data_IF_877185250331
#
_entry.id   IF_877185250331
#
_cell.length_a   1.000
_cell.length_b   1.000
_cell.length_c   1.000
_cell.angle_alpha   90.00
_cell.angle_beta   90.00
_cell.angle_gamma   90.00
#
_symmetry.space_group_name_H-M   'P 1'
#
loop_
_entity.id
_entity.type
_entity.pdbx_description
1 polymer ?
#
# COMPACT_ATOMS: atom_id res chain seq x y z
N UNK A 1 -4.35 9.20 -6.15
CA UNK A 1 -4.47 7.51 -6.40
C UNK A 1 -3.91 6.67 -5.94
N UNK A 2 -4.10 5.70 -5.28
CA UNK A 2 -2.74 4.67 -5.02
C UNK A 2 -2.72 3.73 -5.64
N UNK A 3 -1.67 2.92 -5.97
CA UNK A 3 -1.36 1.81 -6.90
C UNK A 3 -0.50 0.88 -5.69
N UNK A 4 -0.86 -0.22 -5.56
CA UNK A 4 -0.40 -1.23 -4.66
C UNK A 4 -0.38 -2.93 -5.05
N UNK A 5 0.56 -3.38 -4.79
CA UNK A 5 0.18 -5.20 -5.34
C UNK A 5 -0.77 -6.10 -4.79
N UNK A 6 -1.13 -5.55 -3.59
CA UNK A 6 -2.23 -6.63 -2.87
C UNK A 6 -3.31 -6.47 -2.34
N UNK A 7 -4.33 -6.56 -2.38
CA UNK A 7 -5.49 -6.12 -1.39
C UNK A 7 -4.77 -6.61 0.35
N UNK A 8 -4.63 -5.31 1.08
CA UNK A 8 -3.96 -4.89 2.18
C UNK A 8 -3.10 -4.15 2.26
N UNK A 9 -2.27 -3.89 1.44
CA UNK A 9 -1.15 -2.95 1.58
C UNK A 9 -1.35 -1.51 1.58
N UNK A 10 -2.74 -1.22 1.67
CA UNK A 10 -3.39 0.28 1.96
C UNK A 10 -3.14 0.55 3.30
N UNK A 11 -3.09 -0.18 4.25
CA UNK A 11 -3.16 -0.77 5.67
C UNK A 11 -2.24 0.27 6.06
N UNK A 12 -0.91 0.77 5.49
CA UNK A 12 0.20 1.21 5.84
C UNK A 12 -0.51 2.62 5.71
N UNK A 13 -0.91 2.92 4.93
CA UNK A 13 -1.57 4.72 4.85
C UNK A 13 -2.85 4.31 5.25
N UNK A 14 -3.86 3.46 5.72
CA UNK A 14 -5.20 3.81 5.88
C UNK A 14 -5.78 5.04 7.14
N UNK A 15 -4.53 5.60 7.57
CA UNK A 15 -5.35 6.91 8.26
C UNK A 15 -5.26 7.80 7.60
N UNK A 16 -4.30 7.94 6.98
CA UNK A 16 -4.31 9.28 5.57
C UNK A 16 -5.48 8.70 5.02
N UNK A 17 -5.70 8.22 4.71
CA UNK A 17 -7.15 7.71 3.60
C UNK A 17 -8.25 8.25 4.55
N UNK A 18 -8.39 7.58 5.33
CA UNK A 18 -9.66 7.90 6.30
C UNK A 18 -9.84 9.51 6.70
N UNK A 19 -8.56 10.51 6.18
CA UNK A 19 -8.33 11.63 6.87
C UNK A 19 -8.81 12.37 5.20
N UNK A 20 -8.42 11.84 4.42
CA UNK A 20 -8.49 12.38 2.85
C UNK A 20 -10.03 12.28 2.62
N UNK A 21 -10.56 11.23 2.70
CA UNK A 21 -12.04 10.89 3.14
C UNK A 21 -12.98 12.24 3.35
N UNK A 22 -12.27 12.91 4.52
CA UNK A 22 -13.03 14.15 4.93
C UNK A 22 -13.18 15.22 4.08
N UNK A 23 -12.37 15.23 2.98
CA UNK A 23 -12.13 16.33 2.07
C UNK A 23 -13.13 16.11 1.11
N UNK A 24 -14.19 17.11 0.36
CA UNK A 24 -15.13 16.80 -0.20
C UNK A 24 -14.90 16.95 -1.99
N UNK A 25 -13.46 17.46 -1.69
CA UNK A 25 -12.42 17.72 -3.40
C UNK A 25 -11.63 16.79 -3.68
N UNK A 26 -11.56 15.75 -3.20
CA UNK A 26 -10.67 15.09 -3.25
C UNK A 26 -11.21 13.54 -3.68
N UNK A 27 -10.97 13.18 -4.71
CA UNK A 27 -11.45 11.53 -5.01
C UNK A 27 -10.46 10.58 -4.98
N UNK A 28 -10.31 9.58 -4.04
CA UNK A 28 -9.52 8.37 -3.55
C UNK A 28 -9.53 7.25 -5.06
N UNK A 29 -9.04 6.97 -5.88
CA UNK A 29 -8.87 5.40 -6.83
C UNK A 29 -8.10 4.82 -6.37
N UNK A 30 -8.47 3.18 -5.65
CA UNK A 30 -7.53 2.40 -5.50
C UNK A 30 -7.32 1.40 -6.77
N UNK A 31 -5.84 1.17 -6.88
CA UNK A 31 -5.64 0.26 -7.85
C UNK A 31 -4.66 -0.69 -7.33
N UNK A 32 -4.98 -1.94 -8.20
CA UNK A 32 -4.24 -3.37 -7.33
C UNK A 32 -3.53 -4.49 -8.12
N UNK A 33 -2.73 -4.71 -8.39
CA UNK A 33 -2.06 -5.37 -9.26
C UNK A 33 -2.98 -6.75 -9.73
N UNK A 34 -2.56 -7.16 -8.24
CA UNK A 34 -2.74 -8.66 -7.88
C UNK A 34 -4.34 -8.68 -6.70
N UNK A 35 -5.20 -9.72 -7.01
CA UNK A 35 -5.98 -10.46 -5.99
C UNK A 35 -5.63 -11.05 -5.02
N UNK A 36 -4.17 -11.05 -4.59
CA UNK A 36 -3.72 -11.69 -3.52
C UNK A 36 -3.43 -13.37 -3.34
N UNK A 37 -4.26 -14.00 -4.34
CA UNK A 37 -4.29 -15.31 -4.26
C UNK A 37 -3.11 -16.44 -4.15
N UNK A 38 -1.98 -15.90 -3.97
CA UNK A 38 -1.16 -16.52 -3.49
C UNK A 38 -1.04 -16.60 -2.29
N UNK A 39 -1.57 -16.11 -1.08
CA UNK A 39 -1.55 -15.52 0.41
C UNK A 39 -2.14 -16.65 0.93
N UNK A 40 -1.93 -16.84 2.53
CA UNK A 40 -2.94 -17.74 3.05
C UNK A 40 -4.08 -17.65 3.22
N UNK A 41 -4.41 -18.10 3.63
CA UNK A 41 -6.44 -17.79 3.61
C UNK A 41 -6.79 -17.66 5.20
N UNK A 42 -6.13 -18.14 5.88
CA UNK A 42 -6.28 -17.64 7.44
C UNK A 42 -6.99 -18.83 8.13
N UNK A 43 -7.53 -19.90 7.21
CA UNK A 43 -8.29 -20.76 7.75
C UNK A 43 -9.49 -20.90 7.63
N UNK A 44 -9.73 -20.00 6.67
CA UNK A 44 -11.73 -18.71 6.55
C UNK A 44 -12.30 -19.30 5.18
N UNK A 45 -11.49 -19.81 4.59
CA UNK A 45 -12.10 -19.67 2.97
C UNK A 45 -11.33 -21.18 2.45
N UNK A 46 -12.06 -21.64 1.95
CA UNK A 46 -10.87 -22.70 0.46
C UNK A 46 -9.61 -21.96 -0.38
N UNK A 47 -8.61 -22.40 -0.81
CA UNK A 47 -7.76 -21.63 -1.08
C UNK A 47 -8.23 -20.82 -3.00
N UNK A 48 -9.16 -22.15 -3.46
CA UNK A 48 -9.68 -21.57 -4.98
C UNK A 48 -10.44 -20.18 -4.58
N UNK A 49 -11.24 -19.82 -3.40
CA UNK A 49 -11.87 -18.84 -3.34
C UNK A 49 -11.25 -17.72 -2.37
N UNK A 50 -9.86 -17.81 -2.32
CA UNK A 50 -9.23 -16.80 -1.56
C UNK A 50 -8.79 -15.49 -3.10
N UNK A 51 -9.05 -15.34 -3.88
CA UNK A 51 -8.73 -14.09 -4.72
C UNK A 51 -10.23 -13.40 -4.23
N UNK A 52 -11.39 -13.99 -4.75
CA UNK A 52 -12.71 -13.67 -4.45
C UNK A 52 -13.09 -12.91 -3.04
N UNK A 53 -12.70 -13.36 -2.28
CA UNK A 53 -12.86 -13.44 -0.40
C UNK A 53 -11.92 -11.60 -0.26
N UNK A 54 -10.86 -11.76 -0.75
CA UNK A 54 -9.53 -10.76 -0.73
C UNK A 54 -10.39 -9.55 -1.03
N UNK A 55 -10.87 -9.44 -2.74
CA UNK A 55 -11.70 -8.71 -3.28
C UNK A 55 -12.76 -7.85 -2.60
N UNK A 56 -13.36 -8.93 -1.49
CA UNK A 56 -14.49 -8.09 -1.03
C UNK A 56 -13.66 -7.62 0.09
N UNK A 57 -12.88 -8.19 0.98
CA UNK A 57 -12.40 -7.94 2.17
C UNK A 57 -12.09 -6.28 1.68
N UNK A 58 -11.06 -6.03 0.60
CA UNK A 58 -10.90 -4.85 0.07
C UNK A 58 -11.98 -3.88 -0.52
N UNK A 59 -13.20 -4.30 -0.90
CA UNK A 59 -13.78 -3.62 -1.29
C UNK A 59 -14.48 -2.83 0.15
N UNK A 60 -14.87 -3.68 1.09
CA UNK A 60 -15.16 -3.17 2.75
C UNK A 60 -13.95 -2.50 3.28
N UNK A 61 -12.80 -2.46 3.09
CA UNK A 61 -12.17 -1.57 3.68
C UNK A 61 -11.74 -0.39 2.90
N UNK A 62 -12.44 -0.13 1.72
CA UNK A 62 -12.02 0.75 0.62
C UNK A 62 -13.19 1.48 0.84
N UNK A 63 -14.75 0.87 1.39
CA UNK A 63 -15.49 1.85 1.88
C UNK A 63 -15.62 2.33 3.33
N UNK A 64 -14.59 2.21 3.75
CA UNK A 64 -14.31 2.44 5.52
C UNK A 64 -13.34 3.74 4.70
N UNK A 65 -12.54 3.18 4.31
CA UNK A 65 -11.14 4.76 3.94
C UNK A 65 -12.08 5.66 2.78
N UNK A 66 -12.93 5.54 2.31
CA UNK A 66 -13.42 6.24 1.05
C UNK A 66 -12.88 6.06 -0.19
N UNK A 67 -12.83 5.03 -0.90
CA UNK A 67 -12.41 5.04 -1.92
C UNK A 67 -13.73 4.93 -3.08
N UNK A 68 -13.78 5.78 -3.55
CA UNK A 68 -14.89 6.36 -5.06
C UNK A 68 -14.64 5.01 -5.67
N UNK A 69 -13.48 4.65 -6.25
CA UNK A 69 -13.06 3.69 -7.43
C UNK A 69 -11.95 2.57 -7.11
N UNK A 70 -12.44 1.25 -7.55
CA UNK A 70 -11.43 0.19 -7.27
C UNK A 70 -10.89 -0.86 -8.93
N UNK A 71 -9.99 -0.66 -8.56
CA UNK A 71 -9.35 -1.52 -10.22
C UNK A 71 -8.31 -2.30 -9.87
N UNK A 72 -8.68 -3.49 -10.73
CA UNK A 72 -7.88 -4.75 -10.35
C UNK A 72 -7.25 -5.14 -11.44
N UNK A 73 -6.25 -5.42 -11.92
CA UNK A 73 -5.21 -5.44 -13.06
C UNK A 73 -5.00 -7.05 -13.41
N UNK A 74 -5.28 -7.56 -12.36
CA UNK A 74 -5.41 -9.47 -12.52
C UNK A 74 -4.34 -9.28 -13.04
N UNK A 75 -3.24 -9.36 -12.34
CA UNK A 75 -2.13 -10.14 -12.99
C UNK A 75 -1.90 -10.78 -11.90
N UNK A 76 -0.82 -11.99 -11.67
CA UNK A 76 -0.97 -13.62 -10.88
C UNK A 76 -0.11 -12.69 -9.42
N UNK A 77 -0.54 -12.79 -8.50
CA UNK A 77 0.70 -12.82 -7.41
C UNK A 77 1.50 -13.43 -6.95
N UNK A 78 2.10 -12.84 -6.45
CA UNK A 78 3.94 -14.24 -6.09
C UNK A 78 4.33 -13.92 -7.45
N UNK A 79 3.69 -13.73 -8.41
CA UNK A 79 4.42 -13.60 -10.04
C UNK A 79 4.46 -12.40 -10.92
N UNK A 80 4.60 -11.42 -10.52
CA UNK A 80 4.82 -10.23 -10.70
C UNK A 80 5.94 -10.03 -11.82
N UNK A 81 6.78 -10.86 -11.25
CA UNK A 81 8.55 -10.63 -11.54
C UNK A 81 8.73 -11.47 -13.00
N UNK A 82 7.40 -12.18 -13.11
CA UNK A 82 7.24 -13.33 -15.08
C UNK A 82 6.53 -12.42 -15.63
N UNK A 83 5.91 -10.90 -15.08
CA UNK A 83 5.13 -9.88 -16.29
C UNK A 83 6.07 -9.14 -16.98
N UNK A 84 6.39 -9.03 -18.22
CA UNK A 84 6.61 -8.21 -19.05
C UNK A 84 6.83 -6.51 -18.34
N UNK A 85 7.72 -5.78 -18.31
CA UNK A 85 7.33 -4.50 -17.59
C UNK A 85 6.42 -3.49 -18.77
N UNK A 86 6.74 -3.84 -19.78
CA UNK A 86 6.12 -2.93 -20.92
C UNK A 86 4.43 -3.20 -20.65
N UNK A 87 3.72 -4.57 -20.22
CA UNK A 87 2.30 -5.20 -20.36
C UNK A 87 1.92 -4.50 -18.96
N UNK A 88 2.66 -4.71 -17.94
CA UNK A 88 2.39 -4.12 -16.89
C UNK A 88 2.26 -2.15 -16.70
N UNK A 89 3.35 -1.60 -17.43
CA UNK A 89 3.41 0.00 -17.70
C UNK A 89 2.19 0.21 -18.59
N UNK A 90 1.34 -0.55 -19.42
CA UNK A 90 0.53 -0.09 -20.50
C UNK A 90 -0.52 -0.47 -19.61
N UNK A 91 -1.02 -1.27 -18.81
CA UNK A 91 -1.37 -1.48 -17.80
C UNK A 91 -2.33 -0.34 -16.79
N UNK A 92 -0.81 0.05 -16.34
CA UNK A 92 -0.84 1.22 -15.01
C UNK A 92 -1.46 2.46 -16.01
N UNK A 93 -0.37 2.78 -17.34
CA UNK A 93 -0.68 4.09 -18.03
C UNK A 93 -2.04 3.61 -18.25
N UNK A 94 -2.57 2.98 -18.68
CA UNK A 94 -4.36 3.16 -19.04
C UNK A 94 -5.31 3.47 -17.87
N UNK A 95 -5.15 2.72 -16.64
CA UNK A 95 -5.52 3.36 -15.22
C UNK A 95 -5.27 4.69 -15.04
N UNK A 96 -3.97 5.18 -15.43
CA UNK A 96 -3.38 6.65 -15.21
C UNK A 96 -4.30 7.58 -15.88
N UNK A 97 -3.96 7.25 -17.05
CA UNK A 97 -5.19 8.13 -18.48
C UNK A 97 -6.67 8.05 -17.81
N UNK A 98 -7.35 7.13 -17.40
CA UNK A 98 -8.68 7.15 -17.52
C UNK A 98 -9.06 8.04 -16.16
N UNK A 99 -8.32 7.99 -14.75
CA UNK A 99 -8.60 8.67 -13.62
C UNK A 99 -7.52 9.94 -13.46
N UNK A 100 -6.63 10.02 -14.47
CA UNK A 100 -6.02 11.71 -14.32
C UNK A 100 -5.48 12.14 -12.99
N UNK A 101 -4.61 11.29 -12.61
CA UNK A 101 -4.36 11.19 -10.89
C UNK A 101 -3.04 12.33 -11.14
N UNK A 102 -2.92 13.26 -9.93
CA UNK A 102 -2.04 14.75 -10.13
C UNK A 102 -1.17 13.90 -8.72
N UNK A 103 -1.43 13.54 -7.97
CA UNK A 103 -0.30 12.66 -6.98
C UNK A 103 -1.02 10.92 -7.44
N UNK A 104 0.37 10.47 -6.72
CA UNK A 104 -0.24 8.96 -6.80
C UNK A 104 0.99 8.63 -5.35
N UNK A 105 0.42 7.51 -4.92
CA UNK A 105 0.65 6.65 -3.26
C UNK A 105 0.86 5.29 -3.93
N UNK A 106 2.37 4.51 -3.61
CA UNK A 106 2.74 3.55 -3.76
C UNK A 106 4.07 3.29 -3.05
N UNK A 107 4.83 2.11 -3.98
CA UNK A 107 6.05 1.70 -3.18
C UNK A 107 7.21 2.09 -3.77
N UNK A 108 8.39 2.22 -3.02
CA UNK A 108 9.54 3.09 -3.69
C UNK A 108 10.01 1.58 -4.45
N UNK A 109 11.06 1.93 -5.47
CA UNK A 109 11.53 0.69 -6.14
C UNK A 109 12.92 0.06 -5.60
N UNK A 110 13.42 0.30 -4.51
CA UNK A 110 14.09 0.13 -3.58
C UNK A 110 13.83 -1.34 -2.89
N UNK A 111 12.90 -1.05 -1.50
CA UNK A 111 12.54 -1.99 -0.93
C UNK A 111 11.24 -2.07 -0.79
N UNK A 112 10.26 -1.60 -1.39
CA UNK A 112 9.14 -1.60 -1.60
C UNK A 112 8.26 -1.98 0.04
N UNK A 113 8.73 -1.30 1.30
CA UNK A 113 8.21 -1.32 2.74
C UNK A 113 9.08 -2.20 3.60
N UNK A 114 8.73 -3.19 3.03
CA UNK A 114 9.41 -4.58 3.98
C UNK A 114 10.21 -5.44 2.67
N UNK A 115 10.36 -5.23 1.54
CA UNK A 115 11.22 -6.48 0.52
C UNK A 115 10.32 -7.22 0.24
N UNK A 116 8.99 -7.06 0.29
CA UNK A 116 8.31 -7.76 -1.32
C UNK A 116 8.37 -7.74 -2.37
N UNK A 117 8.85 -8.93 -3.09
CA UNK A 117 9.09 -8.73 -4.47
C UNK A 117 8.16 -8.05 -5.69
N UNK A 118 6.64 -7.91 -5.52
CA UNK A 118 5.66 -7.57 -5.87
C UNK A 118 5.92 -6.00 -5.47
N UNK A 119 5.96 -5.11 -4.82
CA UNK A 119 6.19 -4.39 -3.90
C UNK A 119 6.98 -3.55 -5.02
N UNK A 120 8.41 -4.00 -4.78
CA UNK A 120 9.41 -3.71 -5.75
C UNK A 120 9.07 -3.92 -7.21
N UNK A 121 8.47 -5.00 -7.73
CA UNK A 121 8.07 -4.46 -8.68
C UNK A 121 6.91 -3.76 -9.33
N UNK A 122 6.09 -3.42 -8.30
CA UNK A 122 4.62 -2.79 -8.28
C UNK A 122 5.54 -0.84 -8.49
N UNK A 123 6.66 -0.26 -7.30
CA UNK A 123 6.96 0.44 -7.44
C UNK A 123 8.14 1.08 -9.01
N UNK A 124 8.82 -0.02 -9.07
CA UNK A 124 9.49 -0.18 -10.56
C UNK A 124 9.04 0.31 -11.47
N UNK A 125 8.07 -0.33 -11.68
CA UNK A 125 6.89 -0.17 -13.06
C UNK A 125 6.67 1.28 -13.12
N UNK A 126 5.91 1.55 -12.03
CA UNK A 126 5.44 3.40 -11.54
C UNK A 126 6.17 3.92 -12.11
N UNK A 127 7.28 4.00 -11.12
CA UNK A 127 8.82 4.81 -11.35
C UNK A 127 9.06 4.90 -12.98
N UNK A 128 9.39 3.84 -14.02
CA UNK A 128 10.03 4.07 -14.86
C UNK A 128 8.62 4.83 -15.88
N UNK A 129 7.53 4.12 -15.44
CA UNK A 129 6.28 5.12 -16.73
C UNK A 129 6.23 6.38 -15.95
N UNK A 130 6.55 6.84 -14.67
CA UNK A 130 6.29 8.46 -14.82
C UNK A 130 7.68 9.20 -15.18
N UNK A 131 8.88 8.53 -15.43
CA UNK A 131 10.34 8.62 -15.68
C UNK A 131 9.67 9.10 -17.38
N UNK A 132 9.05 8.24 -18.06
CA UNK A 132 9.01 7.81 -19.70
C UNK A 132 8.12 8.57 -20.15
N UNK A 133 6.88 9.14 -19.05
CA UNK A 133 6.10 10.52 -19.65
C UNK A 133 6.53 11.76 -19.20
N UNK A 134 7.87 11.80 -18.57
CA UNK A 134 7.44 13.00 -17.42
C UNK A 134 7.48 14.16 -19.10
N UNK A 135 7.87 14.26 -19.69
CA UNK A 135 8.23 15.57 -20.70
C UNK A 135 6.59 15.50 -21.83
N UNK A 136 5.54 14.52 -21.63
CA UNK A 136 4.58 14.31 -22.33
C UNK A 136 3.60 15.15 -21.89
N UNK A 137 2.80 16.25 -22.94
CA UNK A 137 2.01 17.07 -22.73
C UNK A 137 1.06 16.02 -22.55
N UNK A 138 0.10 16.63 -21.67
CA UNK A 138 -1.12 15.90 -20.90
C UNK A 138 -0.97 14.90 -20.00
N UNK A 139 0.19 14.18 -19.84
CA UNK A 139 0.33 13.51 -18.42
C UNK A 139 -0.12 14.18 -17.19
N UNK A 140 -0.93 13.41 -15.95
CA UNK A 140 -2.00 14.05 -15.08
C UNK A 140 -0.45 14.04 -14.43
N UNK A 141 0.44 12.78 -13.96
CA UNK A 141 0.94 12.44 -12.74
C UNK A 141 2.16 13.45 -12.38
N UNK A 142 1.83 14.20 -11.04
CA UNK A 142 2.70 15.66 -10.54
C UNK A 142 3.45 15.03 -9.82
N UNK A 143 3.14 13.64 -9.09
CA UNK A 143 4.15 13.43 -7.82
C UNK A 143 3.89 12.43 -7.37
N UNK A 144 4.84 11.09 -7.11
CA UNK A 144 4.58 10.17 -6.63
C UNK A 144 5.38 10.15 -5.24
N UNK A 145 4.38 9.94 -4.02
CA UNK A 145 5.00 9.31 -2.62
C UNK A 145 5.43 8.17 -2.65
N UNK A 146 5.67 7.47 -1.84
CA UNK A 146 5.81 6.20 -1.00
C UNK A 146 5.55 5.96 0.49
N UNK A 147 4.61 4.97 1.13
CA UNK A 147 5.39 4.78 2.86
C UNK A 147 6.10 4.58 2.99
N UNK A 148 6.71 5.58 4.26
CA UNK A 148 8.05 5.35 4.77
C UNK A 148 8.36 5.07 6.43
N UNK A 149 9.22 4.60 6.87
CA UNK A 149 9.28 4.53 8.22
C UNK A 149 10.81 5.21 8.56
N UNK A 150 10.70 6.10 10.13
CA UNK A 150 11.31 6.27 10.42
C UNK A 150 12.69 5.22 11.13
N UNK A 151 13.81 5.84 11.06
CA UNK A 151 14.94 4.53 11.70
C UNK A 151 14.65 3.75 12.83
N UNK A 152 14.03 4.60 14.27
CA UNK A 152 13.34 3.91 15.19
C UNK A 152 12.05 2.83 15.05
N UNK A 153 11.06 3.10 14.06
CA UNK A 153 10.17 2.82 13.88
C UNK A 153 10.87 0.90 12.66
N UNK A 154 11.94 1.01 12.30
CA UNK A 154 12.34 0.04 10.98
C UNK A 154 13.01 -0.51 12.09
N UNK A 155 13.42 0.11 13.28
CA UNK A 155 14.43 -0.97 14.47
C UNK A 155 12.90 -1.75 15.27
N UNK A 156 12.74 -1.42 15.39
CA UNK A 156 11.14 -1.89 15.92
C UNK A 156 10.47 -2.74 15.08
N UNK A 157 10.23 -2.33 13.73
CA UNK A 157 9.56 -3.65 12.81
C UNK A 157 11.01 -4.48 12.91
N UNK A 158 12.14 -4.58 13.20
CA UNK A 158 13.28 -5.70 13.17
C UNK A 158 13.29 -6.03 14.50
N UNK A 159 12.76 -5.77 15.19
CA UNK A 159 12.55 -6.81 16.65
C UNK A 159 11.84 -7.11 16.81
N UNK A 160 10.28 -7.00 16.36
CA UNK A 160 8.98 -7.60 16.58
C UNK A 160 8.30 -8.27 15.28
N UNK A 161 8.00 -7.68 14.42
CA UNK A 161 7.84 -8.45 12.76
C UNK A 161 8.52 -9.54 12.67
N UNK A 162 8.34 -10.62 12.11
CA UNK A 162 8.80 -12.07 11.52
C UNK A 162 9.01 -11.42 9.88
N UNK A 163 8.21 -10.40 9.36
CA UNK A 163 7.67 -9.94 7.93
C UNK A 163 8.83 -9.17 7.63
N UNK A 164 9.39 -8.49 8.52
CA UNK A 164 10.53 -7.43 8.23
C UNK A 164 11.43 -8.42 8.59
N UNK A 165 12.04 -8.54 9.47
CA UNK A 165 13.32 -10.22 10.00
C UNK A 165 13.66 -10.65 8.67
N UNK A 166 12.63 -11.01 8.25
CA UNK A 166 12.71 -12.25 6.93
C UNK A 166 13.29 -11.25 5.52
N UNK A 167 12.79 -10.27 5.21
CA UNK A 167 12.57 -8.88 4.17
C UNK A 167 13.32 -8.28 4.18
N UNK A 168 13.19 -7.43 5.15
CA UNK A 168 13.64 -6.02 4.87
C UNK A 168 15.64 -6.10 4.50
N UNK A 169 15.95 -4.74 4.13
CA UNK A 169 17.41 -5.42 3.86
C UNK A 169 18.20 -5.14 4.81
N UNK A 170 19.02 -6.04 4.71
CA UNK A 170 20.27 -5.91 6.23
C UNK A 170 21.15 -5.06 5.85
N UNK A 171 21.80 -4.17 4.76
CA UNK A 171 22.46 -3.41 4.44
C UNK A 171 21.96 -2.14 4.65
N UNK A 172 22.27 -1.03 5.43
CA UNK A 172 21.41 0.03 5.43
C UNK A 172 21.37 1.41 4.41
N UNK A 173 22.43 0.93 3.71
CA UNK A 173 22.50 1.61 1.97
C UNK A 173 21.55 1.57 1.54
N UNK A 174 20.66 -0.11 1.58
CA UNK A 174 19.28 -0.53 0.77
C UNK A 174 17.93 -0.11 1.34
N UNK A 175 17.82 0.64 2.25
CA UNK A 175 17.00 1.12 3.55
C UNK A 175 15.78 1.78 2.76
N UNK A 176 14.91 1.83 3.18
CA UNK A 176 13.29 2.89 2.54
C UNK A 176 14.11 4.38 2.52
N UNK A 177 13.28 4.99 1.52
CA UNK A 177 13.96 6.51 1.72
C UNK A 177 13.42 7.20 2.73
N UNK A 178 14.48 8.11 3.56
CA UNK A 178 14.09 8.75 5.03
C UNK A 178 12.91 9.61 4.73
N UNK A 179 12.03 9.72 5.67
CA UNK A 179 10.40 10.41 5.52
C UNK A 179 10.80 11.91 5.08
N UNK A 180 10.53 12.67 4.05
CA UNK A 180 10.23 13.92 3.84
C UNK A 180 9.00 14.81 4.70
N UNK A 181 8.30 14.17 5.14
CA UNK A 181 6.89 14.43 6.43
C UNK A 181 6.37 12.87 6.97
N UNK A 182 5.36 13.20 7.78
CA UNK A 182 4.42 12.60 8.66
C UNK A 182 3.25 13.12 8.57
N UNK A 183 2.12 12.27 8.25
CA UNK A 183 0.60 12.36 8.40
C UNK A 183 0.06 12.16 10.06
N UNK A 184 -0.63 13.12 10.84
CA UNK A 184 -0.98 12.90 12.25
C UNK A 184 -2.67 11.95 11.73
N UNK A 185 -2.26 11.13 12.66
CA UNK A 185 -3.53 10.40 12.04
C UNK A 185 -4.49 9.38 13.52
N UNK A 186 -3.91 10.00 14.35
CA UNK A 186 -4.57 9.88 15.90
C UNK A 186 -5.78 9.75 16.08
N UNK A 187 -6.69 10.81 15.42
CA UNK A 187 -8.26 11.00 15.41
C UNK A 187 -8.43 9.71 13.98
N UNK A 188 -7.71 9.13 13.33
CA UNK A 188 -8.34 7.75 12.18
C UNK A 188 -7.91 6.95 12.95
N UNK A 189 -7.58 6.66 14.19
CA UNK A 189 -7.38 5.13 15.06
C UNK A 189 -8.35 4.05 14.70
N UNK A 190 -9.48 4.20 14.88
CA UNK A 190 -11.03 3.61 14.77
C UNK A 190 -10.92 3.04 13.23
N UNK A 191 -11.01 4.11 12.26
CA UNK A 191 -10.79 4.17 10.84
C UNK A 191 -10.06 2.41 10.06
N UNK A 192 -8.97 3.30 10.58
CA UNK A 192 -7.79 2.44 10.07
C UNK A 192 -8.37 1.14 10.95
N UNK A 193 -8.15 0.56 12.34
CA UNK A 193 -8.61 -0.76 12.73
C UNK A 193 -9.41 -1.34 12.02
N UNK A 194 -11.06 -0.56 11.83
CA UNK A 194 -11.63 -1.40 10.84
C UNK A 194 -11.20 -1.71 9.64
N UNK A 195 -10.59 -0.80 8.74
CA UNK A 195 -9.95 -1.48 7.69
C UNK A 195 -8.69 -2.58 7.33
N UNK A 196 -8.07 -2.47 8.95
CA UNK A 196 -7.22 -3.74 9.23
C UNK A 196 -8.39 -5.03 9.56
N UNK A 197 -9.04 -5.08 10.09
CA UNK A 197 -10.35 -5.87 10.45
C UNK A 197 -11.58 -6.27 9.20
N UNK A 198 -11.36 -5.57 8.26
CA UNK A 198 -11.80 -6.10 7.27
C UNK A 198 -11.10 -7.35 6.29
N UNK A 199 -10.05 -7.02 6.47
CA UNK A 199 -8.88 -8.52 5.82
C UNK A 199 -8.41 -9.06 6.45
N UNK A 200 -9.94 -9.94 7.10
CA UNK A 200 -9.86 -11.05 8.10
C UNK A 200 -8.96 -12.22 7.41
N UNK A 201 -9.01 -12.29 6.00
CA UNK A 201 -8.07 -13.93 5.58
C UNK A 201 -6.26 -13.04 5.99
N UNK A 202 -6.17 -12.05 6.39
CA UNK A 202 -4.80 -11.79 6.35
C UNK A 202 -4.76 -11.42 7.84
N UNK A 203 -5.28 -11.51 8.84
CA UNK A 203 -5.62 -11.38 10.20
C UNK A 203 -3.88 -11.18 10.77
N UNK A 204 -3.15 -12.61 10.26
CA UNK A 204 -2.03 -13.56 10.38
C UNK A 204 -0.51 -12.25 10.60
N UNK A 205 -0.87 -11.21 9.36
CA UNK A 205 0.40 -10.41 8.59
C UNK A 205 -0.05 -9.06 9.59
N UNK A 206 -1.12 -8.93 9.78
CA UNK A 206 -1.40 -7.89 10.30
C UNK A 206 -1.41 -7.64 12.50
N UNK A 207 -1.46 -9.26 12.78
CA UNK A 207 -0.83 -9.71 13.68
C UNK A 207 0.76 -9.44 14.37
N UNK A 208 1.60 -9.97 12.81
CA UNK A 208 2.73 -9.75 13.15
C UNK A 208 3.43 -7.81 12.78
N UNK A 209 2.80 -7.51 11.95
CA UNK A 209 3.51 -5.78 11.24
C UNK A 209 2.97 -4.73 12.58
N UNK A 210 1.60 -5.34 13.18
CA UNK A 210 1.05 -3.84 13.98
C UNK A 210 0.69 -4.75 15.73
N UNK A 211 1.45 -5.66 16.11
CA UNK A 211 1.43 -6.42 17.59
C UNK A 211 0.48 -5.69 18.07
N UNK A 212 -0.20 -5.77 18.81
CA UNK A 212 -1.44 -5.93 19.95
C UNK A 212 -2.35 -4.66 19.64
N UNK A 213 -2.66 -4.74 18.24
CA UNK A 213 -3.61 -4.23 17.82
C UNK A 213 -4.89 -4.19 18.28
N UNK A 214 -5.41 -5.52 18.55
CA UNK A 214 -6.10 -5.48 18.92
C UNK A 214 -6.35 -6.12 20.21
N UNK A 215 -5.87 -5.28 21.30
CA UNK A 215 -5.58 -5.85 22.81
C UNK A 215 -5.47 -4.46 23.04
N UNK A 216 -5.22 -3.50 22.49
CA UNK A 216 -5.48 -2.24 23.06
C UNK A 216 -6.32 -1.17 22.21
N UNK A 217 -6.64 -0.06 23.03
CA UNK A 217 -7.80 0.35 22.11
C UNK A 217 -7.03 1.31 21.18
N UNK A 218 -7.76 1.33 20.17
CA UNK A 218 -7.87 1.82 18.60
C UNK A 218 -7.08 3.58 19.40
N UNK A 219 -7.97 4.35 20.28
CA UNK A 219 -6.94 5.38 20.38
C UNK A 219 -6.18 6.04 20.97
N UNK A 220 -6.07 5.00 21.98
CA UNK A 220 -4.52 4.63 22.69
C UNK A 220 -3.11 3.79 21.64
N UNK A 221 -3.39 2.77 20.98
CA UNK A 221 -2.57 2.20 19.89
C UNK A 221 -2.14 3.47 19.08
N UNK A 222 -3.14 3.89 18.22
CA UNK A 222 -2.48 4.73 17.21
C UNK A 222 -2.41 6.40 18.09
N UNK A 223 -2.67 6.36 19.30
CA UNK A 223 -1.27 7.76 19.13
C UNK A 223 -0.56 7.40 19.96
N UNK A 224 0.14 6.30 20.51
CA UNK A 224 1.70 5.67 20.43
C UNK A 224 2.36 5.42 18.60
N UNK A 225 1.61 5.19 17.99
CA UNK A 225 2.23 5.15 16.38
C UNK A 225 1.02 5.73 15.54
N UNK A 226 0.96 6.94 15.54
CA UNK A 226 -0.05 7.97 15.51
C UNK A 226 0.68 9.30 14.28
N UNK A 227 1.10 8.70 13.55
CA UNK A 227 1.65 9.35 12.56
C UNK A 227 2.35 7.90 11.46
N UNK A 228 1.61 8.38 10.10
CA UNK A 228 2.22 7.82 9.00
C UNK A 228 2.96 8.71 7.76
N UNK A 229 4.14 8.15 6.89
CA UNK A 229 5.22 8.85 7.41
C UNK A 229 5.27 8.37 5.92
N UNK A 230 5.96 9.67 4.71
CA UNK A 230 5.90 9.64 3.24
C UNK A 230 7.32 10.08 2.78
N UNK A 231 7.85 10.03 1.64
CA UNK A 231 8.88 10.13 1.36
C UNK A 231 8.42 10.44 -0.49
N UNK A 232 8.67 11.48 -1.00
CA UNK A 232 8.70 11.80 -2.40
C UNK A 232 9.93 11.13 -3.27
N UNK A 233 9.28 10.36 -3.73
CA UNK A 233 9.94 9.50 -5.23
C UNK A 233 10.12 9.89 -5.85
N UNK A 234 9.38 10.76 -6.73
CA UNK A 234 9.20 10.90 -8.13
C UNK A 234 8.26 12.43 -8.19
N UNK A 235 8.64 13.43 -8.82
CA UNK A 235 7.93 14.77 -9.22
C UNK A 235 8.24 15.23 -10.80
N UNK A 236 7.23 15.87 -11.06
CA UNK A 236 7.46 16.16 -12.54
C UNK A 236 8.04 18.06 -12.87
#
# INVERSE_FOLDING_TARGET
MIIFAHPDDEIAIAGTLAQMKQQNDLQIVGVYLTAGEAGKTGGLVPKEKLAETRMQELQNAGQILGFQELEMLGFPDSGLKNISPDTAKAALLTVIERYRPQVIISFDDKVGLYGHPDHLHTGRWLLELCRQHADSVGFPVRQVYCPTLTDGMIELAMTLSQTFKRNYPQDPAKGLPPPDFGVSISEQGKEKLQAIQAHRTQKHIFDDVFPFHDRISPQWYFRLFGEEYYALIWEQ
#
